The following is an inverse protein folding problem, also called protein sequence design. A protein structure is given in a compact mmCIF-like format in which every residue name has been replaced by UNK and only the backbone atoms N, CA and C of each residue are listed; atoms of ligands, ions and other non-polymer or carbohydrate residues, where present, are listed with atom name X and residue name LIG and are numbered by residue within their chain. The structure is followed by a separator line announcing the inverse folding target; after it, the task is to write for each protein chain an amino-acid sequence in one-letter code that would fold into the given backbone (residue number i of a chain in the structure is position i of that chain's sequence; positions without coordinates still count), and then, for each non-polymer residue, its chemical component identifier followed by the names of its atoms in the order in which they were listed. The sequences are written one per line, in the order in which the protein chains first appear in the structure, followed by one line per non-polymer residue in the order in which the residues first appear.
data_IF_569847418604
#
_entry.id   IF_569847418604
#
_cell.length_a   1.000
_cell.length_b   1.000
_cell.length_c   1.000
_cell.angle_alpha   90.00
_cell.angle_beta   90.00
_cell.angle_gamma   90.00
#
_symmetry.space_group_name_H-M   'P 1'
#
loop_
_entity.id
_entity.type
_entity.pdbx_description
1 polymer ?
#
# COMPACT_ATOMS: atom_id res chain seq x y z
N UNK A 1 20.58 -3.59 9.44
CA UNK A 1 19.45 -2.85 9.91
C UNK A 1 19.71 -1.59 9.69
N UNK A 2 20.62 -1.21 10.19
CA UNK A 2 20.35 0.77 9.57
C UNK A 2 20.58 1.13 8.13
N UNK A 3 21.31 0.23 7.36
CA UNK A 3 21.16 0.66 5.70
C UNK A 3 19.95 0.49 5.21
N UNK A 4 18.93 -0.37 5.21
CA UNK A 4 17.67 -0.96 5.29
C UNK A 4 16.65 0.26 5.43
N UNK A 5 16.60 0.74 6.79
CA UNK A 5 15.45 2.63 7.20
C UNK A 5 16.41 3.23 6.52
N UNK A 6 17.00 3.65 6.23
CA UNK A 6 17.91 4.92 6.05
C UNK A 6 17.34 4.92 4.64
N UNK A 7 17.05 3.62 3.69
CA UNK A 7 16.21 3.56 1.97
C UNK A 7 14.90 3.67 2.50
N UNK A 8 14.50 2.96 3.64
CA UNK A 8 12.45 3.14 3.59
C UNK A 8 12.39 4.89 3.73
N UNK A 9 13.05 5.31 4.89
CA UNK A 9 13.45 6.31 5.44
C UNK A 9 13.02 7.43 4.16
N UNK A 10 14.43 7.25 3.37
CA UNK A 10 14.16 8.08 2.22
C UNK A 10 13.50 7.76 0.59
N UNK A 11 12.52 6.97 1.13
CA UNK A 11 11.78 6.63 0.08
C UNK A 11 10.15 6.75 -0.11
N UNK A 12 9.99 7.62 1.36
CA UNK A 12 8.80 8.16 1.87
C UNK A 12 8.77 9.41 2.70
N UNK A 13 9.97 10.01 2.28
CA UNK A 13 10.63 11.16 3.09
C UNK A 13 10.35 11.10 4.55
N UNK A 14 10.73 10.85 5.06
CA UNK A 14 10.87 10.59 6.97
C UNK A 14 12.87 11.09 6.87
N UNK A 15 12.38 12.21 6.71
CA UNK A 15 13.89 12.90 7.71
C UNK A 15 13.62 12.40 9.41
N UNK A 16 14.45 11.59 9.66
CA UNK A 16 14.76 11.72 10.84
C UNK A 16 15.56 12.46 11.49
N UNK A 17 14.73 13.53 11.99
CA UNK A 17 14.91 14.75 13.21
C UNK A 17 15.13 13.71 14.54
N UNK A 18 16.27 13.83 15.04
CA UNK A 18 16.56 13.22 16.43
C UNK A 18 15.65 14.06 17.19
N UNK A 19 14.90 13.29 17.98
CA UNK A 19 14.24 14.06 19.18
C UNK A 19 14.92 14.67 19.90
N UNK A 20 15.15 16.16 20.02
CA UNK A 20 15.04 17.18 21.12
C UNK A 20 14.18 17.12 21.95
N UNK A 21 14.07 16.48 23.33
CA UNK A 21 13.00 16.48 24.06
C UNK A 21 12.33 17.46 25.06
N UNK A 22 11.51 18.01 24.03
CA UNK A 22 10.63 19.23 24.57
C UNK A 22 9.64 18.40 25.15
N UNK A 23 9.04 18.40 26.44
CA UNK A 23 7.87 18.12 26.64
C UNK A 23 6.73 19.50 26.41
N UNK A 24 5.84 18.49 25.30
CA UNK A 24 4.63 19.83 25.32
C UNK A 24 2.85 18.57 25.08
N UNK A 25 2.51 18.76 25.84
CA UNK A 25 1.18 18.17 26.03
C UNK A 25 0.21 18.44 24.97
N UNK A 26 -0.38 17.66 24.22
CA UNK A 26 -1.89 17.83 23.83
C UNK A 26 -1.49 18.13 21.90
N UNK A 27 -0.88 17.50 21.36
CA UNK A 27 -1.13 17.84 19.76
C UNK A 27 -1.58 16.49 18.97
N UNK A 28 -2.32 16.14 18.62
CA UNK A 28 -2.61 14.81 17.78
C UNK A 28 -1.78 14.24 17.15
N UNK A 29 -1.31 13.25 17.34
CA UNK A 29 -0.39 12.15 16.69
C UNK A 29 -0.62 12.86 15.12
N UNK A 30 0.66 13.25 14.58
CA UNK A 30 0.69 13.75 12.90
C UNK A 30 0.38 11.94 12.24
N UNK A 31 -0.31 12.01 11.51
CA UNK A 31 -0.62 10.94 10.53
C UNK A 31 0.12 11.52 8.83
N UNK A 32 0.56 10.92 7.99
CA UNK A 32 0.96 11.62 6.51
C UNK A 32 0.22 10.59 5.66
N UNK A 33 -0.41 11.27 4.64
CA UNK A 33 -1.19 9.94 3.39
C UNK A 33 0.06 10.57 2.59
N UNK A 34 -0.05 9.84 1.43
CA UNK A 34 0.97 9.81 0.28
C UNK A 34 0.08 9.40 -0.94
N UNK A 35 -0.05 10.24 -2.12
CA UNK A 35 -1.05 8.96 -3.11
C UNK A 35 0.23 9.78 -4.47
N UNK A 36 0.07 8.03 -4.64
CA UNK A 36 1.03 7.85 -5.65
C UNK A 36 0.37 7.77 -7.16
N UNK A 37 -0.94 8.48 -7.37
CA UNK A 37 -1.05 8.74 -8.54
C UNK A 37 -1.69 9.78 -9.26
N UNK A 38 -0.82 10.67 -8.87
CA UNK A 38 -0.83 11.90 -9.63
C UNK A 38 -0.08 12.51 -10.12
N UNK A 39 0.11 12.93 -11.63
CA UNK A 39 1.50 13.35 -12.53
C UNK A 39 1.97 14.78 -11.94
N UNK A 40 3.09 15.29 -11.37
CA UNK A 40 3.60 16.16 -10.55
C UNK A 40 3.87 16.78 -12.12
N UNK A 41 3.18 17.56 -12.61
CA UNK A 41 3.47 18.33 -13.66
C UNK A 41 4.59 19.48 -13.02
N UNK A 42 5.92 18.87 -14.01
CA UNK A 42 6.96 19.66 -13.55
C UNK A 42 6.79 21.03 -14.79
N UNK A 43 6.66 22.15 -14.83
CA UNK A 43 7.03 22.96 -16.38
C UNK A 43 7.84 22.56 -16.85
N UNK A 44 8.28 22.30 -17.99
CA UNK A 44 8.97 21.99 -19.12
C UNK A 44 9.91 23.49 -18.79
N UNK A 45 11.58 23.42 -18.61
CA UNK A 45 12.24 24.31 -18.95
C UNK A 45 13.03 23.29 -19.58
N UNK A 46 13.38 24.27 -20.64
CA UNK A 46 14.51 23.68 -21.96
C UNK A 46 15.80 23.19 -21.95
N UNK A 47 16.07 21.82 -22.47
CA UNK A 47 17.38 21.73 -22.59
C UNK A 47 18.05 20.32 -22.13
N UNK A 48 18.44 19.58 -23.22
CA UNK A 48 19.11 18.57 -23.23
C UNK A 48 19.00 17.28 -22.17
N UNK A 49 18.38 16.54 -22.69
CA UNK A 49 18.00 14.39 -22.24
C UNK A 49 18.76 14.14 -22.22
N UNK A 50 19.67 14.18 -20.66
CA UNK A 50 20.25 13.06 -20.50
C UNK A 50 19.20 12.77 -19.02
N UNK A 51 18.21 11.12 -20.21
CA UNK A 51 17.66 10.74 -19.18
C UNK A 51 18.72 9.96 -17.85
N UNK A 52 18.97 10.03 -17.04
CA UNK A 52 19.83 9.66 -15.73
C UNK A 52 18.28 8.52 -14.87
N UNK A 53 18.46 7.63 -14.83
CA UNK A 53 17.70 6.60 -14.52
C UNK A 53 17.46 7.08 -12.64
N UNK A 54 16.94 7.72 -12.48
CA UNK A 54 16.47 8.16 -11.08
C UNK A 54 16.28 7.29 -10.61
N UNK A 55 17.27 6.95 -9.34
CA UNK A 55 16.80 5.85 -8.23
C UNK A 55 15.32 5.75 -7.45
N UNK A 56 15.11 4.85 -7.13
CA UNK A 56 13.27 4.96 -6.84
C UNK A 56 13.29 5.98 -5.12
N UNK A 57 14.51 6.22 -4.57
CA UNK A 57 14.64 6.48 -3.53
C UNK A 57 15.05 8.78 -3.85
N UNK A 58 14.91 9.10 -5.05
CA UNK A 58 14.91 10.18 -5.71
C UNK A 58 14.02 10.73 -6.32
N UNK A 59 13.29 9.82 -6.50
CA UNK A 59 11.86 9.73 -7.37
C UNK A 59 10.78 10.52 -5.79
N UNK A 60 11.08 9.24 -5.11
CA UNK A 60 10.04 9.70 -3.75
C UNK A 60 10.07 10.56 -3.20
N UNK A 61 11.33 11.02 -2.86
CA UNK A 61 12.19 12.56 -2.10
C UNK A 61 11.15 13.70 -2.69
N UNK A 62 10.47 13.60 -3.70
CA UNK A 62 9.77 14.73 -4.71
C UNK A 62 8.10 14.69 -4.30
N UNK A 63 7.75 14.02 -3.63
CA UNK A 63 6.38 13.41 -3.58
C UNK A 63 5.82 14.29 -1.85
N UNK A 64 5.06 14.97 -1.99
CA UNK A 64 4.95 16.04 -0.97
C UNK A 64 3.37 15.20 -0.29
N UNK A 65 3.44 15.04 1.20
CA UNK A 65 2.59 14.82 2.25
C UNK A 65 0.95 15.57 1.72
N UNK A 66 0.06 14.75 1.41
CA UNK A 66 -1.01 15.69 0.68
C UNK A 66 -1.76 15.97 2.10
N UNK A 67 -1.90 15.46 2.85
CA UNK A 67 -2.87 15.49 4.46
C UNK A 67 -1.29 15.18 5.30
N UNK A 68 -1.78 16.47 6.38
CA UNK A 68 -0.73 16.00 7.81
C UNK A 68 -1.48 15.50 8.95
N UNK A 69 -2.75 15.70 8.99
CA UNK A 69 -3.56 15.52 9.83
C UNK A 69 -4.56 14.36 9.76
N UNK A 70 -5.23 13.56 10.89
CA UNK A 70 -5.78 13.02 10.77
C UNK A 70 -7.42 13.13 10.12
N UNK A 71 -7.72 14.67 10.68
CA UNK A 71 -9.11 14.77 9.53
C UNK A 71 -8.59 15.25 8.58
N UNK A 72 -7.92 16.09 7.80
CA UNK A 72 -7.60 15.93 6.39
C UNK A 72 -7.39 14.56 5.39
N UNK A 73 -6.70 13.32 6.10
CA UNK A 73 -6.93 12.21 5.38
C UNK A 73 -7.76 11.39 5.77
N UNK A 74 -9.04 11.69 6.49
CA UNK A 74 -10.38 11.61 6.46
C UNK A 74 -11.22 11.45 5.85
N UNK A 75 -11.50 13.61 4.96
CA UNK A 75 -11.93 14.28 4.42
C UNK A 75 -11.35 13.87 3.33
N UNK A 76 -10.38 13.79 2.90
CA UNK A 76 -9.54 13.34 1.48
C UNK A 76 -9.96 11.92 0.98
N UNK A 77 -9.86 10.97 1.58
CA UNK A 77 -10.58 9.33 2.04
C UNK A 77 -12.16 9.21 1.85
N UNK A 78 -12.83 10.37 2.47
CA UNK A 78 -14.21 10.07 2.22
C UNK A 78 -14.98 10.87 1.46
N UNK A 79 -14.37 12.00 0.42
CA UNK A 79 -14.14 12.67 -0.61
C UNK A 79 -14.00 12.32 -2.11
N UNK A 80 -15.10 10.69 -1.84
CA UNK A 80 -13.77 10.12 -3.39
C UNK A 80 -12.57 10.01 -4.20
N UNK A 81 -11.56 8.86 -2.79
CA UNK A 81 -10.51 9.35 -3.29
C UNK A 81 -10.43 8.24 -4.85
N UNK A 82 -9.37 8.12 -5.43
CA UNK A 82 -9.12 7.81 -6.53
C UNK A 82 -7.39 7.41 -6.45
N UNK A 83 -7.02 5.56 -7.29
CA UNK A 83 -6.29 5.23 -7.61
C UNK A 83 -5.43 4.32 -5.92
N UNK A 84 -4.41 4.67 -5.63
CA UNK A 84 -3.59 4.21 -4.77
C UNK A 84 -2.78 5.41 -3.44
N UNK A 85 -3.43 4.97 -2.38
CA UNK A 85 -3.08 6.31 -1.50
C UNK A 85 -2.50 5.51 -0.25
N UNK A 86 -1.00 5.88 0.10
CA UNK A 86 -0.54 5.13 1.49
C UNK A 86 -0.30 6.33 2.82
N UNK A 87 -1.06 5.68 3.75
CA UNK A 87 -1.61 6.00 5.10
C UNK A 87 -0.86 5.81 5.97
N UNK A 88 0.63 6.78 5.97
CA UNK A 88 1.67 5.73 7.35
C UNK A 88 1.27 7.03 8.59
N UNK A 89 1.87 6.09 10.22
CA UNK A 89 2.46 6.82 11.26
C UNK A 89 2.79 5.82 11.68
N UNK A 90 2.93 6.09 12.79
CA UNK A 90 3.55 5.31 14.24
C UNK A 90 2.28 4.99 15.04
N UNK A 91 3.14 3.60 15.81
CA UNK A 91 1.83 3.00 16.42
C UNK A 91 1.67 3.91 17.62
N UNK A 92 -0.23 3.73 17.59
CA UNK A 92 -0.78 5.07 18.29
C UNK A 92 -1.11 6.56 17.94
N UNK A 93 -0.98 6.31 16.91
CA UNK A 93 -1.19 7.28 15.94
C UNK A 93 -2.67 7.85 15.47
N UNK A 94 -3.36 6.34 16.08
CA UNK A 94 -4.88 6.43 14.95
C UNK A 94 -5.20 5.93 14.77
N UNK A 95 -4.68 5.64 13.62
CA UNK A 95 -4.76 4.68 12.40
C UNK A 95 -6.17 3.59 12.34
N UNK A 96 -5.99 2.87 13.56
CA UNK A 96 -6.96 1.99 13.55
C UNK A 96 -8.54 2.62 13.59
N UNK A 97 -8.72 3.99 15.01
CA UNK A 97 -9.75 4.45 14.66
C UNK A 97 -10.55 5.33 13.65
N UNK A 98 -9.32 5.98 12.58
CA UNK A 98 -9.60 6.59 11.08
C UNK A 98 -10.15 5.37 10.27
N UNK A 99 -9.59 4.30 10.11
CA UNK A 99 -10.10 3.11 9.35
C UNK A 99 -11.55 3.01 9.78
N UNK A 100 -11.88 2.89 11.52
CA UNK A 100 -13.62 2.79 11.72
C UNK A 100 -14.19 3.76 11.33
N UNK A 101 -13.96 5.14 11.35
CA UNK A 101 -14.69 6.07 10.89
C UNK A 101 -14.81 5.93 9.29
N UNK A 102 -13.83 5.80 8.43
CA UNK A 102 -13.92 5.61 7.19
C UNK A 102 -14.95 4.73 7.05
N UNK A 103 -14.59 3.35 7.63
CA UNK A 103 -16.35 2.25 7.34
C UNK A 103 -17.34 2.70 7.45
N UNK A 104 -17.67 3.58 8.46
CA UNK A 104 -18.97 3.81 9.08
C UNK A 104 -19.50 4.82 7.54
N UNK A 105 -18.41 5.57 7.67
CA UNK A 105 -19.17 6.93 6.06
C UNK A 105 -19.25 6.09 5.05
N UNK A 106 -18.21 5.63 4.47
CA UNK A 106 -18.06 5.03 2.87
C UNK A 106 -18.73 3.96 3.14
N UNK A 107 -19.90 3.99 1.72
CA UNK A 107 -20.83 2.58 1.88
C UNK A 107 -19.92 1.94 0.60
N UNK A 108 -20.00 0.67 0.65
CA UNK A 108 -18.84 0.06 0.03
C UNK A 108 -17.39 0.28 -0.06
N UNK A 109 -16.89 0.19 1.57
CA UNK A 109 -15.41 -0.16 2.42
C UNK A 109 -15.10 -1.26 3.00
N UNK A 110 -14.25 -2.00 1.90
CA UNK A 110 -14.11 -3.54 2.64
C UNK A 110 -12.22 -3.21 2.68
N UNK A 111 -12.17 -3.71 4.38
CA UNK A 111 -11.11 -3.38 4.94
C UNK A 111 -10.28 -4.82 4.94
N UNK A 112 -9.15 -4.89 4.35
CA UNK A 112 -8.59 -6.22 4.38
C UNK A 112 -6.91 -6.30 5.45
N UNK A 113 -6.91 -7.09 6.03
CA UNK A 113 -5.97 -7.52 6.83
C UNK A 113 -4.91 -8.99 7.08
N UNK A 114 -3.77 -8.74 7.47
CA UNK A 114 -3.16 -9.85 6.90
C UNK A 114 -3.55 -11.35 8.02
N UNK A 115 -3.92 -10.41 9.38
CA UNK A 115 -4.18 -11.46 10.05
C UNK A 115 -5.73 -11.86 10.86
N UNK A 116 -5.90 -13.06 11.11
CA UNK A 116 -7.70 -13.12 11.45
C UNK A 116 -7.93 -12.03 13.21
N UNK A 117 -6.39 -11.60 13.81
CA UNK A 117 -6.41 -10.96 14.90
C UNK A 117 -6.81 -9.44 14.75
N UNK A 118 -5.91 -9.18 13.77
CA UNK A 118 -5.74 -7.99 13.04
C UNK A 118 -7.49 -7.60 12.45
N UNK A 119 -8.53 -8.62 11.83
CA UNK A 119 -9.63 -8.23 11.39
C UNK A 119 -10.87 -8.23 12.76
N UNK A 120 -10.37 -8.78 13.67
CA UNK A 120 -11.16 -8.74 15.06
C UNK A 120 -11.39 -6.70 15.39
N UNK A 121 -10.28 -6.30 14.88
CA UNK A 121 -10.37 -4.78 15.08
C UNK A 121 -11.51 -3.60 14.06
N UNK A 122 -12.13 -4.47 13.28
CA UNK A 122 -13.05 -4.14 12.10
C UNK A 122 -13.95 -4.55 12.24
N UNK A 123 -15.36 -3.55 11.85
CA UNK A 123 -16.79 -4.59 11.38
C UNK A 123 -16.52 -4.88 10.28
N UNK A 124 -16.43 -5.65 10.06
CA UNK A 124 -16.96 -6.75 8.75
C UNK A 124 -15.48 -6.69 8.10
N UNK A 125 -14.12 -6.76 8.30
CA UNK A 125 -12.74 -7.03 8.02
C UNK A 125 -12.98 -7.92 7.86
N UNK A 126 -11.93 -8.57 6.73
CA UNK A 126 -11.70 -9.90 6.16
C UNK A 126 -10.21 -9.87 6.09
N UNK A 127 -9.42 -11.47 6.14
CA UNK A 127 -8.65 -11.69 5.88
C UNK A 127 -8.21 -11.52 4.64
N UNK A 128 -6.76 -10.95 4.02
CA UNK A 128 -6.38 -11.19 2.48
C UNK A 128 -6.77 -12.50 1.89
N UNK A 129 -6.17 -13.23 2.82
CA UNK A 129 -6.29 -14.86 2.27
C UNK A 129 -8.26 -15.56 1.94
N UNK A 130 -8.77 -14.99 3.08
CA UNK A 130 -10.21 -15.12 3.22
C UNK A 130 -10.83 -14.25 1.96
N UNK A 131 -10.75 -13.36 1.92
CA UNK A 131 -11.61 -12.06 1.14
C UNK A 131 -10.86 -12.90 -0.60
N UNK A 132 -9.54 -13.11 -0.85
CA UNK A 132 -9.20 -13.46 -2.37
C UNK A 132 -9.45 -15.20 -2.65
N UNK A 133 -10.26 -16.05 -1.14
CA UNK A 133 -10.59 -16.92 -1.47
C UNK A 133 -9.71 -18.18 -2.10
N UNK A 134 -8.79 -18.39 -1.73
CA UNK A 134 -7.59 -19.97 -2.16
C UNK A 134 -7.24 -19.18 -3.47
N UNK A 135 -7.13 -17.75 -4.11
CA UNK A 135 -6.40 -17.36 -5.13
C UNK A 135 -4.75 -17.50 -4.88
N UNK A 136 -4.49 -17.53 -3.32
CA UNK A 136 -3.12 -17.40 -3.06
C UNK A 136 -2.86 -18.94 -3.25
N UNK A 137 -1.37 -19.63 -3.51
CA UNK A 137 -0.90 -20.30 -3.24
C UNK A 137 -0.59 -20.87 -1.59
N UNK A 138 0.08 -21.83 -1.61
CA UNK A 138 0.23 -21.85 0.05
C UNK A 138 1.52 -20.72 0.83
N UNK A 139 1.60 -19.69 1.02
CA UNK A 139 2.41 -18.77 1.18
C UNK A 139 4.11 -19.24 1.95
N UNK A 140 3.46 -20.13 2.78
CA UNK A 140 5.35 -20.88 3.30
C UNK A 140 5.63 -21.55 2.79
N UNK A 141 4.93 -22.01 1.19
CA UNK A 141 5.39 -23.05 0.19
C UNK A 141 6.11 -22.50 -0.99
N UNK A 142 5.96 -21.21 -1.08
CA UNK A 142 5.88 -20.66 -2.67
C UNK A 142 6.16 -19.27 -2.87
N UNK A 143 6.15 -18.96 -4.10
CA UNK A 143 6.02 -17.39 -4.65
C UNK A 143 4.66 -17.45 -5.13
N UNK A 144 3.47 -16.34 -5.51
CA UNK A 144 2.56 -16.18 -5.99
C UNK A 144 2.59 -15.84 -7.39
N UNK A 145 2.44 -16.54 -8.51
CA UNK A 145 2.28 -16.15 -9.39
C UNK A 145 0.61 -15.89 -9.90
N UNK A 146 0.62 -15.03 -10.31
CA UNK A 146 -0.71 -14.37 -11.29
C UNK A 146 -1.42 -15.31 -12.43
N UNK A 147 -0.85 -15.61 -13.09
CA UNK A 147 -0.99 -16.67 -14.13
C UNK A 147 -1.62 -17.83 -13.83
N UNK A 148 -1.08 -18.29 -12.53
CA UNK A 148 -1.80 -19.82 -12.00
C UNK A 148 -3.23 -19.47 -11.37
N UNK A 149 -3.71 -18.08 -11.48
CA UNK A 149 -5.50 -18.17 -10.82
C UNK A 149 -6.05 -19.13 -12.32
N UNK A 150 -7.12 -19.62 -11.11
CA UNK A 150 -7.96 -20.13 -12.13
C UNK A 150 -9.02 -19.05 -12.56
N UNK A 151 -9.93 -19.75 -13.75
CA UNK A 151 -11.18 -19.08 -13.92
C UNK A 151 -12.30 -18.91 -12.89
N UNK A 152 -12.57 -19.51 -12.36
CA UNK A 152 -13.22 -19.54 -11.11
C UNK A 152 -12.91 -19.10 -9.94
N UNK A 153 -11.76 -19.20 -9.40
CA UNK A 153 -11.11 -18.32 -8.25
C UNK A 153 -11.38 -16.63 -9.36
N UNK A 154 -11.09 -16.27 -9.82
CA UNK A 154 -11.33 -15.06 -10.64
C UNK A 154 -13.42 -14.59 -10.65
N UNK A 155 -13.81 -15.72 -10.77
CA UNK A 155 -15.06 -15.22 -10.89
C UNK A 155 -15.85 -14.89 -9.16
N UNK A 156 -15.10 -16.19 -8.39
CA UNK A 156 -15.20 -15.90 -7.22
C UNK A 156 -15.12 -14.62 -6.33
N UNK A 157 -13.85 -14.10 -6.93
CA UNK A 157 -13.21 -12.40 -6.59
C UNK A 157 -14.73 -11.40 -7.20
N UNK A 158 -14.51 -11.91 -8.28
CA UNK A 158 -15.63 -10.44 -8.85
C UNK A 158 -16.78 -10.10 -8.09
N UNK A 159 -17.52 -11.60 -7.47
CA UNK A 159 -18.50 -11.68 -6.88
C UNK A 159 -18.15 -11.07 -5.40
N UNK A 160 -16.74 -11.11 -4.66
CA UNK A 160 -16.62 -10.47 -4.08
C UNK A 160 -16.65 -8.99 -4.07
N UNK A 161 -16.08 -8.35 -5.33
CA UNK A 161 -15.73 -7.09 -5.32
C UNK A 161 -17.05 -6.37 -5.36
N UNK A 162 -18.21 -6.68 -5.81
CA UNK A 162 -19.50 -6.71 -5.84
C UNK A 162 -19.60 -5.03 -5.21
N UNK A 163 -20.43 -3.79 -5.32
CA UNK A 163 -20.39 -3.05 -4.33
C UNK A 163 -19.01 -2.05 -3.73
N UNK A 164 -17.94 -2.90 -4.02
CA UNK A 164 -16.40 -2.16 -3.41
C UNK A 164 -15.84 -1.62 -4.14
N UNK A 165 -16.01 -0.37 -3.16
CA UNK A 165 -15.83 1.66 -4.09
C UNK A 165 -14.33 1.34 -3.35
N UNK A 166 -14.05 1.24 -2.19
CA UNK A 166 -12.91 1.86 -1.16
C UNK A 166 -12.20 0.13 -0.61
N UNK A 167 -10.86 0.32 -1.24
CA UNK A 167 -10.51 -1.20 -0.97
C UNK A 167 -9.27 -1.26 0.14
N UNK A 168 -9.06 -0.76 1.64
CA UNK A 168 -8.52 -0.32 2.80
C UNK A 168 -7.62 -1.82 3.00
N UNK A 169 -6.39 -1.70 2.69
CA UNK A 169 -5.45 -2.45 3.00
C UNK A 169 -4.78 -1.96 4.77
N UNK A 170 -4.94 -2.59 5.43
CA UNK A 170 -4.21 -2.13 6.57
C UNK A 170 -2.99 -3.39 6.99
N UNK A 171 -2.69 -2.87 8.04
CA UNK A 171 -0.88 -3.43 8.40
C UNK A 171 0.36 -4.00 7.11
N UNK A 172 -0.14 -2.88 6.03
CA UNK A 172 0.81 -3.35 4.55
C UNK A 172 2.09 -3.26 5.08
N UNK A 173 2.72 -2.97 6.50
CA UNK A 173 4.43 -3.03 6.04
C UNK A 173 4.66 -4.71 5.90
N UNK A 174 3.53 -6.35 6.58
CA UNK A 174 3.68 -7.18 6.62
C UNK A 174 3.06 -7.96 5.26
N UNK A 175 2.99 -7.20 4.34
CA UNK A 175 2.57 -7.88 2.91
C UNK A 175 3.79 -8.15 2.02
N UNK A 176 3.76 -9.08 1.31
CA UNK A 176 4.95 -9.27 0.58
C UNK A 176 4.58 -8.83 -1.10
N UNK A 177 5.44 -8.29 -1.89
CA UNK A 177 5.76 -7.77 -2.88
C UNK A 177 4.86 -8.51 -3.59
N UNK A 178 4.90 -9.66 -3.85
CA UNK A 178 4.63 -11.18 -4.91
C UNK A 178 2.95 -11.04 -4.34
N UNK A 179 2.68 -10.79 -3.32
CA UNK A 179 1.46 -11.00 -2.60
C UNK A 179 0.35 -9.94 -3.08
N UNK A 180 0.86 -8.79 -2.90
CA UNK A 180 0.56 -7.29 -3.48
C UNK A 180 0.34 -7.56 -4.50
N UNK A 181 0.76 -7.93 -6.10
CA UNK A 181 0.73 -7.99 -6.96
C UNK A 181 -0.07 -8.83 -7.88
N UNK A 182 -0.07 -9.89 -7.26
CA UNK A 182 -1.17 -10.58 -7.15
C UNK A 182 -2.54 -10.06 -7.13
N UNK A 183 -2.48 -9.57 -5.85
CA UNK A 183 -4.54 -8.83 -5.39
C UNK A 183 -4.10 -8.17 -6.21
N UNK A 184 -3.30 -6.93 -7.12
CA UNK A 184 -3.63 -5.83 -8.18
C UNK A 184 -4.19 -6.59 -9.56
N UNK A 185 -3.09 -7.78 -9.35
CA UNK A 185 -3.19 -8.37 -11.14
C UNK A 185 -5.22 -9.43 -10.85
N UNK A 186 -5.39 -9.94 -9.86
CA UNK A 186 -6.72 -10.67 -9.34
C UNK A 186 -7.88 -9.56 -9.69
N UNK A 187 -8.11 -8.37 -9.39
CA UNK A 187 -8.75 -7.10 -9.48
C UNK A 187 -8.89 -6.88 -10.37
N UNK A 188 -7.74 -7.16 -11.59
CA UNK A 188 -8.02 -6.17 -12.66
C UNK A 188 -8.40 -7.59 -14.00
N UNK A 189 -8.09 -8.83 -13.47
CA UNK A 189 -8.87 -10.00 -14.29
C UNK A 189 -10.04 -9.78 -14.08
N UNK A 190 -10.70 -9.94 -12.82
CA UNK A 190 -11.82 -9.64 -12.33
C UNK A 190 -13.16 -8.76 -12.38
N UNK A 191 -11.87 -7.39 -12.90
CA UNK A 191 -13.34 -6.39 -12.84
C UNK A 191 -13.00 -5.54 -14.34
N UNK A 192 -12.44 -6.77 -15.31
CA UNK A 192 -11.95 -6.53 -16.78
C UNK A 192 -11.22 -4.91 -17.37
N UNK A 193 -10.56 -4.48 -15.69
CA UNK A 193 -9.72 -3.23 -16.14
C UNK A 193 -8.68 -3.04 -15.85
N UNK A 194 -7.80 -2.84 -16.37
CA UNK A 194 -6.44 -2.56 -16.28
C UNK A 194 -5.89 -1.41 -15.46
N UNK A 195 -6.36 -1.09 -15.11
CA UNK A 195 -6.25 0.30 -13.94
C UNK A 195 -5.95 -0.36 -12.59
N UNK A 196 -5.00 0.12 -11.86
CA UNK A 196 -4.80 0.03 -10.81
C UNK A 196 -5.79 -1.29 -9.82
N UNK A 197 -5.76 -2.19 -9.40
CA UNK A 197 -7.14 -3.09 -8.39
C UNK A 197 -8.25 -2.73 -9.46
N UNK A 198 -8.45 -3.09 -10.97
CA UNK A 198 -9.58 -3.05 -11.43
C UNK A 198 -10.04 -1.52 -11.63
N UNK A 199 -9.48 -0.54 -11.16
CA UNK A 199 -10.25 1.01 -10.79
C UNK A 199 -10.89 1.06 -9.47
N UNK A 200 -10.45 0.28 -8.36
CA UNK A 200 -11.14 0.58 -7.36
C UNK A 200 -10.39 1.61 -6.80
N UNK A 201 -10.63 2.27 -5.78
CA UNK A 201 -9.57 3.20 -4.97
C UNK A 201 -8.76 2.47 -3.50
N UNK A 202 -8.15 2.36 -3.71
CA UNK A 202 -7.05 1.26 -2.87
C UNK A 202 -6.19 2.36 -1.44
N UNK A 203 -6.55 1.95 -0.39
CA UNK A 203 -6.05 2.53 0.81
C UNK A 203 -4.85 1.87 1.38
N UNK A 204 -3.24 1.91 1.47
CA UNK A 204 -2.70 1.24 2.37
C UNK A 204 -2.42 1.74 3.74
N UNK A 205 -2.47 1.19 4.31
CA UNK A 205 -2.66 1.79 5.53
C UNK A 205 -1.27 0.62 6.86
N UNK A 206 -0.11 1.49 7.27
CA UNK A 206 0.80 1.01 8.04
C UNK A 206 1.95 1.84 8.97
N UNK A 207 2.63 0.97 9.43
CA UNK A 207 3.82 1.76 9.86
C UNK A 207 5.08 0.78 9.18
N UNK A 208 5.70 1.61 8.55
CA UNK A 208 6.89 1.02 8.03
C UNK A 208 8.00 -0.02 8.66
N UNK A 209 8.26 0.65 9.78
CA UNK A 209 9.25 0.59 10.66
C UNK A 209 8.95 -0.48 11.85
N UNK A 210 7.31 -1.18 11.44
CA UNK A 210 6.87 -2.30 12.42
C UNK A 210 7.43 -3.82 11.66
N UNK A 211 6.51 -4.81 11.58
CA UNK A 211 6.85 -6.10 11.60
C UNK A 211 7.17 -5.82 9.95
N UNK A 212 8.30 -6.61 9.38
CA UNK A 212 8.40 -6.65 8.26
C UNK A 212 7.54 -8.16 7.44
N UNK A 213 7.53 -7.89 6.36
CA UNK A 213 6.78 -9.65 5.57
C UNK A 213 7.16 -10.53 6.55
N UNK A 214 7.18 -11.61 6.57
CA UNK A 214 7.61 -12.85 7.02
C UNK A 214 7.98 -13.73 5.17
N UNK A 215 9.38 -14.05 5.13
CA UNK A 215 9.54 -15.15 4.42
C UNK A 215 10.50 -16.00 5.18
N UNK A 216 10.19 -17.11 5.00
CA UNK A 216 10.30 -18.43 5.89
C UNK A 216 11.43 -19.25 4.91
N UNK A 217 11.41 -19.22 3.58
CA UNK A 217 12.16 -19.77 2.41
C UNK A 217 12.68 -19.49 2.05
N UNK A 218 14.05 -19.74 1.97
CA UNK A 218 15.57 -18.72 1.00
C UNK A 218 15.35 -18.59 -0.77
N UNK A 219 14.82 -19.90 -1.35
CA UNK A 219 14.61 -19.92 -2.56
C UNK A 219 13.58 -18.85 -2.73
N UNK A 220 12.14 -18.74 -2.05
CA UNK A 220 11.40 -17.58 -2.20
C UNK A 220 11.79 -16.22 -1.94
N UNK A 221 12.41 -15.89 -1.03
CA UNK A 221 13.35 -14.96 -0.75
C UNK A 221 14.42 -14.49 -1.98
N UNK A 222 14.98 -15.10 -2.52
CA UNK A 222 15.72 -15.14 -3.60
C UNK A 222 15.40 -14.73 -5.03
N UNK A 223 13.85 -15.33 -5.12
CA UNK A 223 13.03 -15.29 -5.97
C UNK A 223 12.39 -13.85 -6.29
N UNK A 224 12.03 -13.34 -4.67
CA UNK A 224 11.37 -11.79 -4.28
C UNK A 224 12.47 -11.00 -4.61
N UNK A 225 13.62 -10.68 -4.43
CA UNK A 225 14.85 -10.16 -4.78
C UNK A 225 15.28 -9.75 -5.91
N UNK A 226 15.42 -10.99 -6.98
CA UNK A 226 15.91 -10.77 -8.40
C UNK A 226 14.20 -10.34 -8.82
N UNK A 227 13.55 -10.54 -8.60
CA UNK A 227 12.03 -10.24 -9.60
C UNK A 227 11.62 -9.06 -9.27
N UNK A 228 11.09 -8.54 -7.96
CA UNK A 228 10.77 -7.37 -7.06
C UNK A 228 11.71 -6.31 -6.64
N UNK A 229 13.31 -6.83 -6.83
CA UNK A 229 14.39 -6.03 -5.84
C UNK A 229 13.88 -6.05 -4.40
N UNK A 230 13.29 -7.29 -3.83
CA UNK A 230 12.94 -7.18 -2.65
C UNK A 230 11.89 -7.75 -2.21
N UNK A 231 11.46 -7.61 -0.43
CA UNK A 231 9.98 -8.50 -0.28
C UNK A 231 8.84 -7.69 -0.12
N UNK A 232 9.19 -6.15 -0.09
CA UNK A 232 8.04 -5.58 0.54
C UNK A 232 6.51 -5.13 -0.57
N UNK A 233 5.91 -5.12 -0.29
CA UNK A 233 4.39 -4.28 -0.77
C UNK A 233 4.94 -3.21 -2.06
N UNK A 234 6.00 -2.54 -1.32
CA UNK A 234 6.47 -1.32 -2.68
C UNK A 234 7.03 -1.52 -3.57
N UNK A 235 7.84 -2.76 -3.32
CA UNK A 235 8.84 -3.42 -4.71
C UNK A 235 7.63 -3.77 -5.72
N UNK A 236 6.91 -4.49 -5.40
CA UNK A 236 5.49 -4.65 -6.29
C UNK A 236 5.58 -3.78 -7.80
N UNK A 237 5.58 -4.35 -8.91
CA UNK A 237 5.36 -3.91 -10.37
C UNK A 237 4.62 -2.71 -10.25
N UNK A 238 3.14 -2.94 -9.58
CA UNK A 238 2.69 -2.15 -9.41
C UNK A 238 2.84 -0.70 -9.34
N UNK A 239 3.04 -0.38 -7.98
CA UNK A 239 3.71 0.68 -7.19
C UNK A 239 4.87 1.15 -7.54
N UNK A 240 5.89 0.13 -8.49
CA UNK A 240 7.17 0.72 -9.18
C UNK A 240 6.69 1.53 -10.45
N UNK A 241 5.24 1.03 -10.87
CA UNK A 241 4.67 1.85 -12.24
C UNK A 241 4.33 2.91 -12.12
N UNK A 242 3.56 3.18 -10.71
CA UNK A 242 3.05 4.25 -10.35
C UNK A 242 3.82 5.43 -9.84
N UNK A 243 5.31 4.92 -9.28
CA UNK A 243 6.30 5.82 -8.76
C UNK A 243 6.46 6.33 -9.89
N UNK A 244 7.04 5.36 -11.16
CA UNK A 244 7.87 5.96 -12.60
C UNK A 244 6.54 7.18 -12.91
N UNK A 245 5.54 6.85 -13.15
CA UNK A 245 4.50 7.93 -13.47
C UNK A 245 4.40 9.20 -12.98
N UNK A 246 5.16 9.50 -11.60
CA UNK A 246 4.93 10.52 -11.31
C UNK A 246 6.10 11.28 -11.61
N UNK A 247 6.03 12.43 -12.55
CA UNK A 247 6.93 12.95 -13.54
C UNK A 247 6.80 14.71 -13.04
#
# INVERSE_FOLDING_TARGET
MNSFFKNVSSLFGFHSNSPQETENKGEGANMCSIQINKPIILSETNGDSVVRSMNIAEKVSYIEPKCSTQEEVYNYLTGSPSGITFVHGKAGCGKTYLINRITQKVQGCQVLVPTNLAASLYKGARTMHSFFYGAFDNLDEGYQNPENVTSGKVASIRHSLVGVKLLVIDEISMVRADLFEMMNQICQKALENTLPFGGIAVVLVGDLFQLPPIVSDDAVYEYLKREYGGIYFFNSHIIQKELDNIK
#
